data_IF_105989123583
#
_entry.id   IF_105989123583
#
_cell.length_a   1.000
_cell.length_b   1.000
_cell.length_c   1.000
_cell.angle_alpha   90.00
_cell.angle_beta   90.00
_cell.angle_gamma   90.00
#
_symmetry.space_group_name_H-M   'P 1'
#
loop_
_entity.id
_entity.type
_entity.pdbx_description
1 polymer ?
#
# COMPACT_ATOMS: atom_id res chain seq x y z
N UNK A 1 -0.27 9.58 11.86
CA UNK A 1 0.52 8.45 13.00
C UNK A 1 -0.30 7.27 13.05
N UNK A 2 -0.26 6.09 13.23
CA UNK A 2 -0.86 5.07 13.11
C UNK A 2 -0.94 3.98 14.62
N UNK A 3 0.05 4.58 15.23
CA UNK A 3 -0.03 4.31 16.70
C UNK A 3 -1.00 4.69 17.93
N UNK A 4 -2.19 3.74 17.72
CA UNK A 4 -3.27 3.63 18.71
C UNK A 4 -3.13 3.70 19.88
N UNK A 5 -1.72 2.84 20.72
CA UNK A 5 -1.14 2.89 22.11
C UNK A 5 -0.80 4.43 22.92
N UNK A 6 -0.68 5.34 21.25
CA UNK A 6 -0.43 6.95 21.88
C UNK A 6 -1.92 7.31 21.92
N UNK A 7 -3.00 7.18 21.78
CA UNK A 7 -4.22 7.74 22.11
C UNK A 7 -4.97 7.12 23.06
N UNK A 8 -6.17 7.59 23.26
CA UNK A 8 -7.43 7.04 24.09
C UNK A 8 -7.98 5.93 23.95
N UNK A 9 -6.99 4.90 23.11
CA UNK A 9 -8.01 3.74 22.63
C UNK A 9 -7.52 2.85 23.60
N UNK A 10 -7.90 1.76 24.46
CA UNK A 10 -7.85 0.68 25.59
C UNK A 10 -8.17 -0.43 25.38
N UNK A 11 -8.39 -1.10 24.26
CA UNK A 11 -8.69 -2.50 23.72
C UNK A 11 -7.72 -2.39 22.92
N UNK A 12 -7.06 -3.49 23.17
CA UNK A 12 -5.80 -4.22 22.48
C UNK A 12 -5.63 -5.54 21.87
N UNK A 13 -6.95 -6.10 22.29
CA UNK A 13 -7.13 -7.82 22.28
C UNK A 13 -6.15 -8.02 20.83
N UNK A 14 -6.97 -7.69 19.85
CA UNK A 14 -6.75 -7.78 17.99
C UNK A 14 -5.57 -7.43 18.08
N UNK A 15 -4.32 -7.06 18.83
CA UNK A 15 -2.91 -7.09 18.47
C UNK A 15 -1.99 -9.11 18.76
N UNK A 16 -3.19 -9.59 19.08
CA UNK A 16 -3.03 -10.97 19.93
C UNK A 16 -3.30 -12.22 18.88
N UNK A 17 -3.59 -11.59 17.61
CA UNK A 17 -3.88 -12.73 16.74
C UNK A 17 -3.31 -12.73 15.55
N UNK A 18 -3.22 -14.15 14.80
CA UNK A 18 -2.05 -14.59 13.99
C UNK A 18 -2.99 -15.06 12.87
N UNK A 19 -2.47 -14.84 11.53
CA UNK A 19 -3.14 -15.57 10.96
C UNK A 19 -2.04 -17.20 10.48
N UNK A 20 -3.11 -18.47 10.27
CA UNK A 20 -2.18 -19.56 10.53
C UNK A 20 -2.96 -20.20 8.86
N UNK A 21 -1.97 -20.54 7.71
CA UNK A 21 -2.71 -21.22 6.53
C UNK A 21 -2.93 -22.89 6.64
N UNK A 22 -4.01 -23.75 6.56
CA UNK A 22 -4.88 -24.63 6.90
C UNK A 22 -3.52 -25.77 6.49
N UNK A 23 -2.80 -25.65 6.13
CA UNK A 23 -2.38 -26.96 5.52
C UNK A 23 -0.98 -26.60 5.45
N UNK A 24 -0.17 -25.56 5.89
CA UNK A 24 1.17 -25.73 6.28
C UNK A 24 1.67 -25.06 7.25
N UNK A 25 2.53 -25.23 8.26
CA UNK A 25 3.21 -24.26 9.01
C UNK A 25 3.48 -22.68 8.52
N UNK A 26 3.22 -21.92 9.78
CA UNK A 26 3.62 -20.49 9.21
C UNK A 26 4.58 -20.11 9.77
N UNK A 27 5.52 -19.73 9.61
CA UNK A 27 7.45 -19.37 10.68
C UNK A 27 6.90 -18.18 11.61
N UNK A 28 7.02 -17.77 12.42
CA UNK A 28 7.06 -16.49 13.19
C UNK A 28 8.34 -15.80 12.32
N UNK A 29 7.46 -14.41 12.54
CA UNK A 29 8.35 -13.36 11.69
C UNK A 29 9.84 -13.24 12.98
N UNK A 30 11.03 -13.74 12.61
CA UNK A 30 12.06 -13.36 13.11
C UNK A 30 12.91 -12.25 12.16
N UNK A 31 13.26 -10.85 13.20
CA UNK A 31 13.85 -9.39 12.82
C UNK A 31 15.07 -10.19 12.20
N UNK A 32 16.07 -10.85 12.41
CA UNK A 32 17.72 -10.89 11.99
C UNK A 32 17.40 -12.19 11.19
N UNK A 33 16.54 -13.19 11.06
CA UNK A 33 16.45 -14.07 9.48
C UNK A 33 15.92 -12.96 8.76
N UNK A 34 15.02 -12.52 8.76
CA UNK A 34 14.34 -11.37 7.89
C UNK A 34 16.12 -10.40 7.23
N UNK A 35 16.47 -9.48 8.19
CA UNK A 35 17.33 -8.99 7.37
C UNK A 35 18.40 -9.46 6.84
N UNK A 36 18.89 -10.74 7.32
CA UNK A 36 19.62 -11.51 6.92
C UNK A 36 19.42 -11.99 5.51
N UNK A 37 18.14 -12.00 5.08
CA UNK A 37 17.34 -12.65 3.76
C UNK A 37 17.58 -11.17 2.96
N UNK A 38 17.29 -10.69 3.44
CA UNK A 38 17.30 -9.02 2.87
C UNK A 38 18.38 -8.38 2.46
N UNK A 39 19.82 -8.95 2.72
CA UNK A 39 21.01 -8.67 2.84
C UNK A 39 21.38 -8.06 1.41
N UNK A 40 21.81 -6.85 1.40
CA UNK A 40 22.67 -5.80 0.34
C UNK A 40 21.25 -6.45 -0.62
N UNK A 41 19.46 -6.16 -0.22
CA UNK A 41 18.46 -5.88 -0.75
C UNK A 41 17.91 -4.45 -0.57
N UNK A 42 17.33 -4.27 -1.88
CA UNK A 42 15.82 -3.45 -1.40
C UNK A 42 14.78 -3.77 -1.92
N UNK A 43 13.77 -3.37 -0.94
CA UNK A 43 12.57 -3.81 -1.03
C UNK A 43 11.44 -2.16 -0.98
N UNK A 44 11.15 -2.11 -1.72
CA UNK A 44 9.62 -1.17 -2.48
C UNK A 44 8.56 -1.47 -2.34
N UNK A 45 8.05 -0.46 -1.61
CA UNK A 45 6.71 -0.43 -1.48
C UNK A 45 6.13 1.22 -2.50
N UNK A 46 5.05 0.60 -3.43
CA UNK A 46 4.71 1.80 -4.36
C UNK A 46 2.88 1.81 -4.64
N UNK A 47 2.48 2.55 -3.87
CA UNK A 47 0.83 2.75 -3.78
C UNK A 47 0.41 3.73 -2.79
N UNK A 48 -0.90 3.87 -2.29
CA UNK A 48 -1.32 4.41 -1.61
C UNK A 48 -1.49 4.35 -0.17
N UNK A 49 -2.13 5.29 0.49
CA UNK A 49 -1.85 5.26 2.20
C UNK A 49 -1.79 3.93 2.91
N UNK A 50 -2.48 2.68 2.68
CA UNK A 50 -2.49 1.49 3.01
C UNK A 50 -0.97 0.75 2.62
N UNK A 51 -0.45 1.36 1.52
CA UNK A 51 0.98 0.81 1.13
C UNK A 51 2.12 1.50 2.27
N UNK A 52 2.03 2.75 2.18
CA UNK A 52 2.38 3.38 3.01
C UNK A 52 2.37 2.70 4.56
N UNK A 53 1.26 2.19 5.03
CA UNK A 53 0.74 1.28 6.17
C UNK A 53 2.02 0.31 6.42
N UNK A 54 1.54 -0.65 5.69
CA UNK A 54 2.27 -2.05 5.16
C UNK A 54 4.29 -1.40 5.26
N UNK A 55 4.44 -0.39 4.39
CA UNK A 55 5.54 -0.43 4.52
C UNK A 55 5.97 0.16 6.15
N UNK A 56 5.69 0.91 6.92
CA UNK A 56 5.78 1.52 7.96
C UNK A 56 5.85 0.44 9.14
N UNK A 57 4.44 -0.85 8.95
CA UNK A 57 4.50 -1.97 9.99
C UNK A 57 5.77 -2.52 9.75
N UNK A 58 6.22 -2.97 8.12
CA UNK A 58 7.55 -3.18 7.67
C UNK A 58 8.67 -2.57 8.92
N UNK A 59 9.07 -1.68 8.63
CA UNK A 59 9.66 -0.66 9.56
C UNK A 59 9.97 -1.52 10.99
N UNK A 60 8.54 -0.77 11.49
CA UNK A 60 8.22 -1.20 13.29
C UNK A 60 8.93 -2.83 13.17
N UNK A 61 8.27 -3.85 12.31
CA UNK A 61 8.73 -5.50 12.72
C UNK A 61 10.46 -5.57 12.53
N UNK A 62 11.08 -4.72 11.68
CA UNK A 62 12.75 -4.69 11.31
C UNK A 62 13.43 -4.53 12.35
N UNK A 63 12.62 -3.35 12.88
CA UNK A 63 13.47 -2.01 13.68
C UNK A 63 13.35 -2.57 15.07
N UNK A 64 12.47 -3.84 15.05
CA UNK A 64 11.62 -4.32 16.79
C UNK A 64 11.28 -3.31 17.52
N UNK A 65 10.56 -2.41 16.58
CA UNK A 65 10.02 -1.08 17.55
C UNK A 65 10.59 -0.27 18.64
N UNK A 66 12.43 -0.55 18.34
CA UNK A 66 13.56 -0.08 19.27
C UNK A 66 13.52 1.52 18.15
N UNK A 67 13.85 2.60 19.13
CA UNK A 67 14.34 3.82 18.66
C UNK A 67 15.94 4.08 17.93
N UNK A 68 16.60 2.63 18.13
CA UNK A 68 17.84 2.68 17.74
C UNK A 68 18.54 1.11 17.19
N UNK A 69 17.95 0.49 16.17
CA UNK A 69 18.35 0.40 14.95
C UNK A 69 19.28 1.47 14.20
N UNK A 70 20.88 1.02 13.79
CA UNK A 70 21.10 2.38 12.87
C UNK A 70 20.07 1.93 11.84
N UNK A 71 19.41 2.99 11.25
CA UNK A 71 18.72 3.36 10.21
C UNK A 71 18.86 4.53 10.04
N UNK A 72 19.63 4.61 8.61
CA UNK A 72 20.03 5.98 7.81
C UNK A 72 19.18 6.16 7.06
N UNK A 73 18.57 7.59 6.97
CA UNK A 73 17.66 7.90 5.96
C UNK A 73 18.57 8.55 4.64
N UNK A 74 18.23 7.91 3.81
CA UNK A 74 18.69 8.05 2.26
C UNK A 74 17.90 8.04 1.14
N UNK A 75 16.97 9.45 1.30
CA UNK A 75 15.67 9.54 0.43
C UNK A 75 16.87 10.31 -0.27
N UNK A 76 17.71 11.35 -0.38
CA UNK A 76 18.05 11.79 -0.88
C UNK A 76 18.71 11.11 -2.05
N UNK A 77 19.07 9.94 -1.97
CA UNK A 77 19.67 9.30 -3.17
C UNK A 77 18.94 8.45 -3.94
N UNK A 78 17.44 8.78 -3.47
CA UNK A 78 16.30 8.65 -4.76
C UNK A 78 15.80 9.62 -5.08
N UNK A 79 16.15 10.61 -4.73
CA UNK A 79 15.55 12.31 -5.36
C UNK A 79 13.92 12.14 -4.42
N UNK A 80 14.10 11.66 -3.42
CA UNK A 80 12.60 11.85 -2.28
C UNK A 80 12.86 12.89 -1.28
N UNK A 81 13.09 14.32 -1.89
CA UNK A 81 13.48 15.08 -0.62
C UNK A 81 12.17 15.88 -0.58
N UNK A 82 11.80 15.87 0.80
CA UNK A 82 10.68 16.65 1.25
C UNK A 82 10.81 18.40 0.72
N UNK A 83 10.19 18.63 -0.41
CA UNK A 83 10.17 20.12 -0.98
C UNK A 83 9.24 21.28 0.01
N UNK A 84 10.49 22.34 0.22
CA UNK A 84 9.81 23.33 1.38
C UNK A 84 8.63 23.69 1.79
N UNK A 85 7.61 23.27 0.46
CA UNK A 85 6.08 23.83 0.48
C UNK A 85 4.96 22.51 0.64
N UNK A 86 5.77 21.41 0.58
CA UNK A 86 5.18 20.12 0.77
C UNK A 86 4.87 19.96 2.07
N UNK A 87 3.92 19.43 2.61
CA UNK A 87 3.08 19.26 3.53
C UNK A 87 3.68 17.83 3.78
N UNK A 88 4.41 17.20 2.89
CA UNK A 88 4.84 15.63 3.15
C UNK A 88 5.61 15.71 2.11
N UNK A 89 6.70 14.71 2.43
CA UNK A 89 8.13 14.21 1.22
C UNK A 89 6.92 13.02 0.12
N UNK A 90 6.97 12.66 -1.06
CA UNK A 90 6.68 12.13 -1.59
C UNK A 90 7.07 10.04 -1.43
N UNK A 91 7.74 10.17 -0.35
CA UNK A 91 8.21 8.76 0.08
C UNK A 91 9.31 8.90 0.93
N UNK A 92 10.09 7.74 1.24
CA UNK A 92 10.73 7.74 2.60
C UNK A 92 11.87 6.33 1.75
N UNK A 93 12.87 6.47 1.97
CA UNK A 93 13.76 5.33 2.13
C UNK A 93 14.79 5.22 3.55
N UNK A 94 15.42 4.09 4.07
CA UNK A 94 15.42 3.87 4.85
C UNK A 94 16.94 2.47 4.58
N UNK A 95 17.83 2.57 5.02
CA UNK A 95 18.69 1.69 4.83
C UNK A 95 19.22 1.63 6.17
N UNK A 96 19.43 0.05 6.59
CA UNK A 96 19.65 -0.46 6.99
C UNK A 96 21.74 -0.96 7.26
N UNK A 97 22.30 -0.46 7.69
CA UNK A 97 23.52 -0.50 7.51
C UNK A 97 24.61 -1.57 7.58
N UNK A 98 24.21 -2.18 8.84
CA UNK A 98 24.46 -3.69 9.13
C UNK A 98 24.24 -4.69 7.82
N UNK A 99 23.70 -4.94 7.53
CA UNK A 99 23.00 -5.75 6.13
C UNK A 99 22.77 -4.85 4.61
N UNK A 100 23.19 -3.70 4.70
CA UNK A 100 22.54 -2.83 3.97
C UNK A 100 21.01 -3.37 3.07
N UNK A 101 20.49 -3.58 4.08
CA UNK A 101 19.18 -3.54 3.34
C UNK A 101 18.22 -1.99 3.36
N UNK A 102 17.75 -1.87 2.33
CA UNK A 102 17.00 -0.78 1.86
C UNK A 102 15.65 -1.05 2.03
N UNK A 103 14.77 -0.43 3.13
CA UNK A 103 13.42 -0.30 2.70
C UNK A 103 12.99 0.73 2.43
N UNK A 104 11.96 0.94 1.42
CA UNK A 104 11.35 2.02 0.99
C UNK A 104 10.02 1.96 0.58
N UNK A 105 9.27 3.14 0.59
CA UNK A 105 8.02 3.80 0.47
C UNK A 105 7.81 4.52 -0.67
N UNK A 106 6.85 5.04 -1.75
CA UNK A 106 6.40 6.04 -2.48
C UNK A 106 5.44 5.85 -2.39
N UNK A 107 4.84 7.01 -2.96
CA UNK A 107 3.63 7.77 -2.56
C UNK A 107 3.15 7.48 -4.36
N UNK A 108 2.70 6.92 -4.92
CA UNK A 108 1.65 6.86 -6.15
C UNK A 108 0.27 6.22 -6.04
N UNK A 109 -0.57 6.88 -5.48
CA UNK A 109 -2.47 6.73 -5.21
C UNK A 109 -2.93 5.82 -5.89
N UNK A 110 -2.43 5.99 -7.19
CA UNK A 110 -2.85 5.41 -8.47
C UNK A 110 -2.36 4.65 -9.64
N UNK A 111 -1.16 4.21 -8.85
CA UNK A 111 -0.13 4.04 -10.19
C UNK A 111 0.12 4.21 -11.25
N UNK A 112 -1.02 5.28 -11.74
CA UNK A 112 -0.33 5.87 -12.91
C UNK A 112 0.79 6.55 -12.72
N UNK A 113 0.57 7.18 -14.15
CA UNK A 113 2.05 8.17 -14.40
C UNK A 113 1.29 9.68 -13.86
N UNK A 114 2.11 10.71 -13.73
CA UNK A 114 1.57 11.99 -13.25
C UNK A 114 2.36 12.90 -13.96
N UNK A 115 1.76 13.92 -15.02
CA UNK A 115 2.92 14.46 -15.42
C UNK A 115 1.89 15.93 -16.07
N UNK A 116 2.50 17.24 -15.64
CA UNK A 116 1.98 18.33 -15.67
C UNK A 116 1.36 18.90 -17.59
N UNK A 117 0.33 19.05 -17.56
CA UNK A 117 0.66 19.05 -19.21
C UNK A 117 1.51 20.40 -19.69
N UNK A 118 1.69 21.36 -18.27
CA UNK A 118 2.29 22.28 -18.94
C UNK A 118 3.36 22.37 -17.85
N UNK A 119 4.31 21.95 -18.21
CA UNK A 119 5.46 22.55 -16.87
C UNK A 119 5.92 23.32 -16.73
N UNK A 120 5.42 24.94 -17.56
CA UNK A 120 5.92 26.36 -16.82
C UNK A 120 4.60 26.47 -16.30
N UNK A 121 3.60 26.17 -16.67
CA UNK A 121 2.63 26.58 -15.42
C UNK A 121 2.36 25.86 -14.20
N UNK A 122 2.81 26.40 -13.43
CA UNK A 122 2.52 25.64 -11.63
C UNK A 122 0.85 25.33 -11.59
N UNK A 123 -0.22 26.03 -12.40
CA UNK A 123 -1.45 25.62 -12.05
C UNK A 123 -2.32 24.87 -13.35
N UNK A 124 -1.42 24.07 -14.12
CA UNK A 124 -1.47 23.91 -15.16
C UNK A 124 -2.50 22.21 -14.43
N UNK A 125 -3.15 21.61 -15.07
CA UNK A 125 -3.56 20.42 -15.12
C UNK A 125 -2.73 19.04 -15.41
N UNK A 126 -3.10 17.78 -14.64
CA UNK A 126 -1.96 16.85 -14.49
C UNK A 126 -2.34 16.06 -15.54
N UNK A 127 -1.86 15.51 -16.66
CA UNK A 127 -2.40 13.76 -17.29
C UNK A 127 -1.87 12.87 -16.16
N UNK A 128 -2.68 12.35 -16.09
CA UNK A 128 -2.50 10.69 -15.50
C UNK A 128 -2.63 9.97 -16.58
N UNK A 129 -1.94 9.54 -16.74
CA UNK A 129 -1.38 8.18 -18.16
C UNK A 129 -1.85 6.83 -17.30
N UNK A 130 -2.63 6.31 -18.00
CA UNK A 130 -3.37 4.92 -17.26
C UNK A 130 -2.29 3.71 -17.42
N UNK A 131 -1.54 4.01 -18.21
CA UNK A 131 -1.10 2.94 -19.44
C UNK A 131 0.27 3.09 -19.08
N UNK A 132 1.11 3.99 -18.14
CA UNK A 132 2.24 4.28 -17.93
C UNK A 132 2.32 3.93 -16.49
N UNK A 133 3.19 3.08 -15.75
CA UNK A 133 3.09 3.06 -14.34
C UNK A 133 4.36 4.27 -13.76
N UNK A 134 4.34 4.69 -12.42
CA UNK A 134 4.73 6.10 -11.80
C UNK A 134 6.44 6.34 -12.48
N UNK A 135 6.32 7.61 -13.18
CA UNK A 135 7.91 7.33 -13.77
C UNK A 135 9.46 7.31 -12.36
N UNK A 136 8.91 7.47 -11.14
CA UNK A 136 9.86 7.08 -10.29
C UNK A 136 9.92 5.25 -10.02
N UNK A 137 8.79 4.34 -10.37
CA UNK A 137 9.09 3.05 -10.30
C UNK A 137 10.02 2.90 -11.67
N UNK A 138 9.56 3.83 -12.84
CA UNK A 138 10.37 2.88 -14.11
C UNK A 138 11.76 3.41 -14.28
N UNK A 139 12.12 4.39 -13.56
CA UNK A 139 13.43 5.49 -13.44
C UNK A 139 14.45 4.20 -12.17
N UNK A 140 13.58 3.65 -11.03
CA UNK A 140 14.40 3.09 -10.13
C UNK A 140 14.27 1.31 -10.28
N UNK A 141 13.50 1.21 -11.20
CA UNK A 141 12.99 -0.98 -11.01
C UNK A 141 14.52 -1.55 -11.41
N UNK A 142 15.70 -1.13 -11.77
CA UNK A 142 17.00 -1.64 -11.61
C UNK A 142 17.82 -1.86 -9.87
N UNK A 143 17.22 -0.76 -8.99
CA UNK A 143 17.50 -0.72 -7.97
C UNK A 143 17.05 -1.86 -7.08
N UNK A 144 15.60 -2.35 -7.45
CA UNK A 144 14.78 -3.10 -6.61
C UNK A 144 15.07 -4.67 -6.58
N UNK A 145 15.13 -5.35 -5.52
CA UNK A 145 14.92 -6.88 -5.37
C UNK A 145 13.63 -7.50 -5.32
N UNK A 146 12.31 -6.63 -4.17
CA UNK A 146 11.32 -6.85 -4.11
C UNK A 146 10.90 -5.40 -4.48
N UNK A 147 9.50 -5.89 -5.20
CA UNK A 147 8.31 -4.58 -4.91
C UNK A 147 6.86 -5.08 -5.08
N UNK A 148 6.40 -4.48 -4.13
CA UNK A 148 4.99 -4.49 -3.43
C UNK A 148 4.18 -3.14 -3.88
N UNK A 149 3.32 -3.29 -4.70
CA UNK A 149 2.53 -2.38 -5.39
C UNK A 149 1.46 -2.49 -4.77
N UNK A 150 0.22 -1.24 -4.21
CA UNK A 150 -1.14 -1.58 -3.99
C UNK A 150 -2.00 -0.25 -4.74
N UNK A 151 -3.17 -0.41 -5.00
CA UNK A 151 -4.36 0.69 -5.31
C UNK A 151 -5.19 0.65 -5.18
N UNK A 152 -6.69 1.36 -5.34
CA UNK A 152 -7.49 1.37 -4.57
C UNK A 152 -8.82 2.46 -4.43
N UNK A 153 -8.96 3.01 -2.60
CA UNK A 153 -9.20 3.65 -2.00
C UNK A 153 -8.66 5.07 -2.63
N UNK A 154 -8.40 5.39 -3.27
CA UNK A 154 -7.66 6.75 -3.91
C UNK A 154 -8.33 7.14 -5.28
N UNK A 155 -9.18 5.77 -5.79
CA UNK A 155 -9.61 5.96 -7.30
C UNK A 155 -11.09 6.39 -7.20
N UNK A 156 -11.45 7.76 -6.63
CA UNK A 156 -12.37 8.78 -6.62
C UNK A 156 -12.63 10.04 -7.21
N UNK A 157 -13.76 10.76 -7.57
CA UNK A 157 -13.90 11.67 -8.34
C UNK A 157 -13.38 13.41 -7.72
N UNK A 158 -13.17 12.99 -6.34
CA UNK A 158 -13.08 14.20 -5.42
C UNK A 158 -11.28 13.97 -5.15
N UNK A 159 -11.03 13.14 -5.25
CA UNK A 159 -9.29 13.34 -5.16
C UNK A 159 -8.95 13.87 -6.44
N UNK A 160 -9.27 12.94 -7.79
CA UNK A 160 -9.11 13.26 -8.84
C UNK A 160 -9.59 15.00 -9.38
N UNK A 161 -10.38 15.58 -8.91
CA UNK A 161 -10.42 16.89 -9.25
C UNK A 161 -9.63 17.78 -8.24
N UNK A 162 -9.39 17.27 -7.37
CA UNK A 162 -8.37 17.95 -6.07
C UNK A 162 -7.15 18.01 -6.65
N UNK A 163 -6.55 16.92 -7.36
CA UNK A 163 -5.52 17.05 -7.48
C UNK A 163 -5.42 17.62 -9.01
N UNK A 164 -6.50 18.10 -9.88
CA UNK A 164 -6.32 18.34 -11.22
C UNK A 164 -6.07 17.44 -12.20
N UNK A 165 -6.61 16.27 -11.85
CA UNK A 165 -5.71 14.95 -12.96
C UNK A 165 -6.79 14.90 -13.96
N UNK A 166 -6.41 15.03 -15.18
CA UNK A 166 -7.34 14.12 -16.41
C UNK A 166 -6.82 12.89 -16.86
N UNK A 167 -7.19 12.30 -16.89
CA UNK A 167 -7.34 11.10 -17.57
C UNK A 167 -7.03 10.94 -19.28
N UNK A 168 -5.32 10.14 -19.11
CA UNK A 168 -4.99 9.74 -20.73
C UNK A 168 -4.58 8.78 -20.77
N UNK A 169 -4.69 8.59 -22.06
CA UNK A 169 -4.06 6.85 -22.89
C UNK A 169 -3.35 7.44 -23.88
N UNK A 170 -2.02 6.56 -24.24
CA UNK A 170 -1.42 6.93 -25.65
C UNK A 170 -1.04 8.51 -25.91
N UNK A 171 -0.90 9.06 -25.03
CA UNK A 171 -0.59 10.30 -24.73
C UNK A 171 -1.77 11.76 -25.01
N UNK A 172 -2.87 11.08 -24.88
CA UNK A 172 -4.00 11.95 -25.26
C UNK A 172 -5.11 11.55 -24.34
N UNK A 173 -6.11 12.83 -23.93
CA UNK A 173 -7.01 12.91 -22.79
C UNK A 173 -7.85 11.81 -23.29
N UNK A 174 -8.46 11.05 -22.43
CA UNK A 174 -9.56 9.66 -22.88
C UNK A 174 -10.96 10.53 -23.30
N UNK A 175 -11.14 10.05 -24.59
CA UNK A 175 -12.69 10.08 -24.88
C UNK A 175 -13.99 9.32 -24.90
N UNK A 176 -13.46 8.12 -24.66
CA UNK A 176 -14.45 7.48 -24.34
C UNK A 176 -14.72 7.09 -23.07
N UNK A 177 -16.09 7.57 -23.28
CA UNK A 177 -16.71 7.32 -21.69
C UNK A 177 -16.87 5.94 -21.07
N UNK A 178 -16.66 5.33 -21.59
CA UNK A 178 -16.85 3.95 -20.90
C UNK A 178 -15.33 3.63 -20.14
N UNK A 179 -14.31 4.31 -20.83
CA UNK A 179 -12.85 3.91 -19.83
C UNK A 179 -12.93 5.36 -18.61
N UNK A 180 -13.40 6.58 -19.36
CA UNK A 180 -13.53 7.94 -18.29
C UNK A 180 -14.40 7.10 -17.16
N UNK A 181 -14.92 6.12 -16.99
CA UNK A 181 -15.41 5.75 -15.64
C UNK A 181 -14.45 5.18 -14.64
N UNK A 182 -14.27 5.48 -13.70
CA UNK A 182 -13.44 5.15 -12.64
C UNK A 182 -12.91 4.15 -12.32
N UNK A 183 -14.18 3.08 -12.32
CA UNK A 183 -13.85 1.67 -12.29
C UNK A 183 -13.17 0.68 -13.24
N UNK A 184 -13.33 1.38 -14.11
CA UNK A 184 -12.76 0.85 -15.41
C UNK A 184 -11.37 1.68 -15.83
N UNK A 185 -11.18 2.69 -15.48
CA UNK A 185 -9.81 3.31 -15.66
C UNK A 185 -8.92 2.95 -14.72
N UNK A 186 -9.28 2.44 -12.92
CA UNK A 186 -8.81 1.85 -12.61
C UNK A 186 -8.31 0.45 -13.18
N UNK A 187 -9.24 -0.64 -13.48
CA UNK A 187 -9.04 -1.61 -13.89
C UNK A 187 -7.85 -1.95 -14.66
N UNK A 188 -8.26 -0.46 -15.73
CA UNK A 188 -7.19 -0.54 -17.42
C UNK A 188 -6.11 -0.60 -16.38
N UNK A 189 -5.76 0.46 -15.32
CA UNK A 189 -4.42 1.15 -14.73
C UNK A 189 -3.96 -0.41 -14.45
N UNK A 190 -4.47 -0.96 -13.81
CA UNK A 190 -3.62 -2.10 -12.81
C UNK A 190 -3.87 -3.26 -13.56
N UNK A 191 -4.15 -3.48 -14.62
CA UNK A 191 -4.03 -4.44 -15.89
C UNK A 191 -2.46 -4.06 -16.74
N UNK A 192 -2.52 -2.44 -16.96
CA UNK A 192 -1.57 -1.85 -18.26
C UNK A 192 -0.22 -1.75 -17.20
N UNK A 193 -0.29 -1.31 -15.75
CA UNK A 193 1.09 -1.62 -15.28
C UNK A 193 1.25 -2.81 -14.81
N UNK A 194 0.61 -4.13 -14.54
CA UNK A 194 0.58 -5.93 -14.16
C UNK A 194 1.37 -5.96 -15.48
N UNK A 195 1.19 -5.67 -17.08
CA UNK A 195 1.79 -5.98 -17.98
C UNK A 195 2.88 -5.31 -18.25
N UNK A 196 2.86 -4.39 -17.98
CA UNK A 196 4.20 -3.40 -18.35
C UNK A 196 5.38 -3.88 -17.26
N UNK A 197 5.11 -4.26 -16.29
CA UNK A 197 6.24 -5.30 -15.04
C UNK A 197 6.36 -6.41 -15.46
N UNK A 198 5.45 -7.22 -16.18
CA UNK A 198 5.74 -8.48 -16.45
C UNK A 198 6.79 -7.91 -17.39
N UNK A 199 6.78 -7.43 -18.59
CA UNK A 199 7.82 -7.05 -19.44
C UNK A 199 8.96 -7.03 -19.31
N UNK A 200 9.23 -6.24 -18.20
CA UNK A 200 10.20 -6.09 -17.78
C UNK A 200 11.13 -7.42 -16.85
N UNK A 201 10.28 -8.02 -16.08
CA UNK A 201 11.03 -9.03 -15.82
C UNK A 201 11.79 -10.29 -16.29
N UNK A 202 11.84 -10.39 -17.94
CA UNK A 202 12.61 -10.73 -18.50
C UNK A 202 14.17 -10.19 -18.44
N UNK A 203 14.22 -9.14 -17.81
CA UNK A 203 15.62 -7.98 -17.63
C UNK A 203 16.30 -8.19 -16.70
N UNK A 204 15.15 -8.51 -15.26
CA UNK A 204 15.49 -8.22 -14.33
C UNK A 204 15.24 -9.68 -13.27
N UNK A 205 15.80 -10.49 -13.47
CA UNK A 205 15.17 -12.16 -12.61
C UNK A 205 15.59 -11.95 -11.33
N UNK A 206 15.98 -11.41 -10.98
CA UNK A 206 16.51 -11.13 -9.23
C UNK A 206 15.25 -10.19 -8.38
N UNK A 207 14.45 -9.20 -9.65
CA UNK A 207 13.11 -8.47 -9.03
C UNK A 207 12.08 -9.63 -8.84
N UNK A 208 11.19 -9.19 -7.53
CA UNK A 208 10.37 -10.08 -7.47
C UNK A 208 9.01 -9.17 -7.14
N UNK A 209 8.45 -9.13 -7.93
CA UNK A 209 6.62 -8.41 -7.99
C UNK A 209 5.53 -9.01 -7.25
N UNK A 210 4.94 -8.25 -6.06
CA UNK A 210 3.86 -8.41 -5.53
C UNK A 210 2.93 -7.69 -5.86
N UNK A 211 1.82 -7.82 -6.30
CA UNK A 211 0.47 -6.95 -6.45
C UNK A 211 -0.12 -7.46 -4.94
N UNK A 212 -0.51 -6.26 -4.23
CA UNK A 212 -1.19 -6.47 -3.27
C UNK A 212 -2.69 -6.39 -3.28
N UNK A 213 -3.60 -7.19 -2.84
CA UNK A 213 -5.25 -6.85 -3.29
C UNK A 213 -5.97 -6.18 -2.15
N UNK A 214 -7.01 -5.46 -2.57
CA UNK A 214 -7.55 -4.07 -1.61
C UNK A 214 -7.47 -4.65 -0.67
N UNK A 215 -6.97 -3.46 0.03
CA UNK A 215 -7.72 -3.73 2.00
C UNK A 215 -8.78 -3.34 2.66
N UNK A 216 -9.74 -3.90 3.08
CA UNK A 216 -11.04 -3.70 3.03
C UNK A 216 -11.08 -2.32 3.87
N UNK A 217 -12.36 -1.60 4.09
CA UNK A 217 -13.16 -0.72 5.06
C UNK A 217 -13.99 -1.67 5.78
N UNK A 218 -14.69 -0.90 6.74
CA UNK A 218 -15.68 -1.69 7.70
C UNK A 218 -16.46 -0.74 8.26
N UNK A 219 -17.17 0.25 7.19
CA UNK A 219 -18.26 1.13 7.68
C UNK A 219 -19.84 -0.19 8.24
N UNK A 220 -19.69 0.64 9.76
CA UNK A 220 -21.44 0.32 10.23
C UNK A 220 -22.26 1.82 10.21
N UNK A 221 -23.17 1.58 9.89
CA UNK A 221 -25.06 2.83 9.87
C UNK A 221 -24.42 4.01 9.43
N UNK A 222 -23.50 4.25 8.41
CA UNK A 222 -23.14 5.24 7.01
C UNK A 222 -22.32 4.82 6.28
N UNK A 223 -21.59 5.43 5.75
CA UNK A 223 -19.91 5.99 5.35
C UNK A 223 -19.39 6.46 5.93
N UNK A 224 -17.87 6.72 5.55
CA UNK A 224 -16.86 7.92 5.92
C UNK A 224 -17.50 9.43 5.58
N UNK A 225 -18.67 9.76 5.00
CA UNK A 225 -18.87 11.23 5.12
C UNK A 225 -20.63 11.22 5.21
N UNK A 226 -21.03 10.19 5.70
CA UNK A 226 -22.75 9.94 6.59
C UNK A 226 -22.79 9.14 7.90
N UNK A 227 -21.81 9.50 8.72
CA UNK A 227 -21.78 9.02 9.82
C UNK A 227 -21.51 7.91 10.24
N UNK A 228 -20.84 6.84 9.25
CA UNK A 228 -20.36 5.55 9.59
C UNK A 228 -19.26 5.91 10.93
N UNK A 229 -19.30 4.14 11.26
CA UNK A 229 -18.04 3.95 12.49
C UNK A 229 -17.79 2.43 12.22
N UNK A 230 -16.71 1.88 12.95
CA UNK A 230 -16.39 0.49 13.14
C UNK A 230 -15.27 0.85 14.73
N UNK A 231 -16.40 0.61 15.49
CA UNK A 231 -16.34 1.19 16.76
C UNK A 231 -15.93 -0.48 17.26
N UNK A 232 -16.63 -1.41 16.34
CA UNK A 232 -16.33 -3.00 17.17
C UNK A 232 -15.16 -3.32 17.64
N UNK A 233 -15.24 -3.70 19.17
CA UNK A 233 -13.87 -3.96 19.96
C UNK A 233 -13.58 -5.57 20.17
N UNK A 234 -14.41 -5.91 19.48
CA UNK A 234 -14.97 -7.83 19.47
C UNK A 234 -13.56 -8.43 18.32
N UNK A 235 -13.06 -9.46 18.42
CA UNK A 235 -12.21 -9.99 17.41
C UNK A 235 -12.83 -10.79 16.84
N UNK A 236 -12.83 -10.92 15.46
CA UNK A 236 -13.63 -12.08 14.57
C UNK A 236 -14.92 -12.53 14.98
N UNK A 237 -15.98 -10.81 15.14
CA UNK A 237 -17.18 -11.59 15.37
C UNK A 237 -17.54 -11.34 13.97
N UNK A 238 -17.21 -11.34 13.09
CA UNK A 238 -17.62 -11.86 11.78
C UNK A 238 -17.00 -13.56 11.33
N UNK A 239 -16.46 -13.88 12.00
CA UNK A 239 -15.80 -15.29 11.87
C UNK A 239 -14.25 -15.33 11.85
N UNK A 240 -13.61 -16.44 12.02
CA UNK A 240 -12.19 -16.31 12.15
C UNK A 240 -12.11 -17.45 11.26
N UNK A 241 -12.36 -17.68 9.70
CA UNK A 241 -11.83 -18.41 8.96
C UNK A 241 -11.95 -17.40 7.81
N UNK A 242 -11.36 -18.50 6.33
CA UNK A 242 -11.27 -17.75 5.12
C UNK A 242 -11.61 -19.24 4.64
N UNK A 243 -12.70 -19.23 3.71
CA UNK A 243 -13.01 -20.57 3.08
C UNK A 243 -12.48 -20.39 1.83
N UNK A 244 -13.03 -19.33 1.02
CA UNK A 244 -12.35 -19.36 -0.41
C UNK A 244 -11.32 -19.73 -1.30
N UNK A 245 -11.21 -20.31 -2.22
CA UNK A 245 -10.06 -20.37 -3.04
C UNK A 245 -9.52 -20.08 -4.25
N UNK A 246 -10.75 -18.85 -4.15
CA UNK A 246 -10.39 -17.38 -5.17
C UNK A 246 -10.42 -16.38 -4.31
N UNK A 247 -9.91 -15.50 -4.65
CA UNK A 247 -9.48 -14.07 -4.23
C UNK A 247 -10.90 -13.04 -4.50
N UNK A 248 -11.28 -12.45 -3.08
CA UNK A 248 -12.10 -11.23 -3.12
C UNK A 248 -11.51 -10.35 -4.30
N UNK A 249 -10.94 -10.01 -4.39
CA UNK A 249 -9.82 -9.02 -5.53
C UNK A 249 -10.22 -9.37 -6.77
N UNK A 250 -11.03 -9.90 -7.60
CA UNK A 250 -10.81 -10.53 -9.06
C UNK A 250 -10.41 -9.79 -9.90
N UNK A 251 -10.17 -8.22 -9.74
CA UNK A 251 -9.49 -7.66 -10.49
C UNK A 251 -7.94 -7.53 -10.48
N UNK A 252 -7.22 -7.71 -9.55
CA UNK A 252 -5.88 -7.98 -9.19
C UNK A 252 -5.54 -9.00 -9.51
N UNK A 253 -6.58 -10.00 -8.90
CA UNK A 253 -6.27 -11.75 -8.72
C UNK A 253 -6.01 -11.98 -11.38
N UNK A 254 -6.83 -10.88 -11.45
CA UNK A 254 -7.11 -11.55 -13.18
C UNK A 254 -5.43 -10.90 -13.95
N UNK A 255 -5.42 -9.54 -13.43
CA UNK A 255 -4.50 -8.74 -13.62
C UNK A 255 -2.90 -9.45 -13.36
N UNK A 256 -2.91 -10.44 -12.81
CA UNK A 256 -1.58 -11.23 -12.34
C UNK A 256 -1.22 -12.44 -12.74
N UNK A 257 -3.23 -13.29 -13.16
CA UNK A 257 -2.89 -14.26 -13.45
C UNK A 257 -2.32 -14.50 -15.01
N UNK A 258 -1.56 -15.73 -14.97
CA UNK A 258 -0.67 -15.98 -16.41
C UNK A 258 0.68 -15.08 -16.65
N UNK A 259 0.82 -13.99 -15.57
CA UNK A 259 1.99 -13.21 -15.02
C UNK A 259 3.03 -13.85 -14.78
N UNK A 260 3.97 -13.43 -14.46
CA UNK A 260 5.31 -13.62 -13.56
C UNK A 260 4.68 -12.41 -12.25
N UNK A 261 4.23 -12.05 -12.07
CA UNK A 261 3.70 -10.94 -11.18
C UNK A 261 3.20 -11.34 -9.93
N UNK A 262 3.07 -11.65 -8.62
CA UNK A 262 2.65 -12.86 -7.80
C UNK A 262 1.38 -11.57 -7.19
N UNK A 263 0.63 -12.42 -6.74
CA UNK A 263 -0.64 -11.77 -6.24
C UNK A 263 0.03 -12.38 -4.56
N UNK A 264 -0.26 -11.01 -3.83
CA UNK A 264 -0.10 -10.52 -2.51
C UNK A 264 -1.75 -10.23 -2.06
N UNK A 265 -2.39 -11.93 -1.75
CA UNK A 265 -3.57 -11.73 -0.97
C UNK A 265 -4.23 -11.22 0.36
N UNK A 266 -4.53 -10.24 0.90
CA UNK A 266 -5.05 -9.83 1.92
C UNK A 266 -6.05 -9.82 2.52
N UNK A 267 -7.26 -9.89 1.44
CA UNK A 267 -8.34 -9.09 1.44
C UNK A 267 -9.38 -9.86 2.44
N UNK A 268 -9.51 -11.36 2.48
CA UNK A 268 -10.92 -12.14 2.85
C UNK A 268 -9.81 -12.12 4.48
N UNK A 269 -8.69 -12.58 4.38
CA UNK A 269 -8.83 -12.51 6.13
C UNK A 269 -8.10 -10.90 6.57
N UNK A 270 -8.15 -10.30 6.08
CA UNK A 270 -8.45 -8.41 6.72
C UNK A 270 -10.03 -8.07 6.58
N UNK A 271 -10.92 -8.79 6.19
CA UNK A 271 -12.33 -9.21 6.06
C UNK A 271 -12.68 -9.28 7.74
N UNK A 272 -12.51 -10.36 8.19
CA UNK A 272 -13.04 -11.01 9.43
C UNK A 272 -11.80 -9.99 10.33
N UNK A 273 -11.31 -8.86 10.73
CA UNK A 273 -10.63 -8.06 11.27
C UNK A 273 -11.19 -6.80 11.48
N UNK A 274 -12.36 -6.51 11.09
CA UNK A 274 -12.92 -5.17 11.47
C UNK A 274 -12.51 -4.34 12.79
N UNK A 275 -11.83 -5.10 13.98
CA UNK A 275 -11.96 -4.52 15.02
C UNK A 275 -10.43 -3.90 14.80
N UNK A 276 -9.63 -4.00 13.67
CA UNK A 276 -8.31 -3.86 13.71
C UNK A 276 -7.95 -2.25 13.36
N UNK A 277 -9.03 -1.58 13.42
CA UNK A 277 -9.40 -0.15 12.39
C UNK A 277 -9.22 1.28 13.61
N UNK A 278 -8.10 1.91 13.10
CA UNK A 278 -8.42 3.21 13.79
C UNK A 278 -9.33 3.29 14.16
N UNK A 279 -10.51 3.75 13.51
CA UNK A 279 -11.78 4.27 14.26
C UNK A 279 -11.55 5.93 14.63
N UNK A 280 -12.39 6.41 16.02
CA UNK A 280 -12.54 7.50 16.29
C UNK A 280 -10.54 7.73 17.14
N UNK A 281 -9.60 7.16 17.17
CA UNK A 281 -8.52 7.27 17.86
C UNK A 281 -7.75 7.91 17.09
N UNK A 282 -7.27 9.09 17.26
CA UNK A 282 -6.59 10.17 16.66
C UNK A 282 -6.27 10.76 17.56
N UNK A 283 -4.43 11.50 17.91
CA UNK A 283 -4.00 12.58 18.38
C UNK A 283 -4.82 13.82 18.70
N UNK A 284 -5.51 13.66 17.25
CA UNK A 284 -6.35 15.31 17.66
C UNK A 284 -7.42 14.76 17.28
N UNK A 285 -8.54 14.22 18.65
CA UNK A 285 -10.08 14.05 18.59
C UNK A 285 -10.48 14.81 17.61
N UNK A 286 -11.07 14.27 16.47
CA UNK A 286 -12.07 15.09 15.76
C UNK A 286 -13.26 14.64 15.80
N UNK A 287 -14.22 15.21 17.15
CA UNK A 287 -15.94 14.43 17.34
C UNK A 287 -16.59 14.30 15.66
N UNK A 288 -17.12 13.11 15.77
CA UNK A 288 -17.81 12.73 14.52
C UNK A 288 -16.81 12.32 13.31
N UNK A 289 -15.53 11.95 13.08
CA UNK A 289 -14.93 11.64 12.10
C UNK A 289 -14.28 10.08 12.82
N UNK A 290 -14.21 8.89 12.11
CA UNK A 290 -13.98 7.70 12.13
C UNK A 290 -12.84 7.30 10.74
N UNK A 291 -12.00 6.97 10.99
CA UNK A 291 -11.13 6.10 10.23
C UNK A 291 -11.46 4.65 10.18
N UNK A 292 -12.30 3.43 9.35
CA UNK A 292 -12.52 2.65 9.35
C UNK A 292 -11.83 2.18 7.71
N UNK A 293 -10.95 2.53 7.44
CA UNK A 293 -10.13 2.39 6.43
C UNK A 293 -8.72 2.12 6.80
N UNK A 294 -8.19 2.80 7.50
CA UNK A 294 -6.69 2.54 8.16
C UNK A 294 -6.38 1.92 9.34
N UNK A 295 -5.43 0.91 9.42
CA UNK A 295 -5.55 0.10 10.71
C UNK A 295 -4.43 0.42 11.99
N UNK A 296 -4.54 0.22 13.17
CA UNK A 296 -3.61 0.35 13.63
C UNK A 296 -2.55 -0.34 13.77
N UNK A 297 -1.09 0.08 13.99
CA UNK A 297 0.18 -0.47 14.33
C UNK A 297 0.65 -0.68 16.07
N UNK A 298 1.12 -1.80 16.14
CA UNK A 298 1.18 -3.16 15.90
C UNK A 298 -0.49 -3.23 15.52
N UNK A 299 -0.54 -4.73 14.50
CA UNK A 299 -1.62 -4.81 13.77
C UNK A 299 -1.65 -5.80 12.70
N UNK A 300 -2.85 -5.21 11.79
CA UNK A 300 -3.05 -6.30 10.47
C UNK A 300 -2.37 -6.32 9.75
N UNK A 301 -1.46 -5.11 9.04
CA UNK A 301 -0.64 -5.08 8.17
C UNK A 301 0.62 -5.25 8.42
N UNK A 302 1.28 -5.79 9.82
CA UNK A 302 1.94 -6.91 10.46
C UNK A 302 1.55 -8.41 9.38
N UNK A 303 0.45 -8.78 9.69
CA UNK A 303 0.18 -10.00 8.93
C UNK A 303 0.77 -10.16 7.50
N UNK A 304 0.33 -8.72 7.15
CA UNK A 304 0.16 -8.82 5.47
C UNK A 304 1.99 -8.87 5.13
N UNK A 305 2.72 -8.24 5.97
CA UNK A 305 4.31 -8.29 5.87
C UNK A 305 4.89 -9.84 6.11
N UNK A 306 4.05 -10.34 7.26
CA UNK A 306 4.34 -11.63 7.67
C UNK A 306 3.82 -12.62 6.00
N UNK A 307 3.01 -12.30 5.67
CA UNK A 307 2.91 -13.36 4.30
C UNK A 307 3.59 -12.93 3.49
N UNK A 308 4.17 -11.40 3.49
CA UNK A 308 5.35 -11.28 2.06
C UNK A 308 6.51 -11.46 2.58
N UNK A 309 6.89 -11.85 3.60
CA UNK A 309 8.21 -12.47 4.25
C UNK A 309 8.13 -14.32 4.25
N UNK A 310 7.37 -14.28 3.67
CA UNK A 310 7.21 -16.10 4.12
C UNK A 310 7.62 -17.10 2.77
#
# INVERSE_FOLDING_TARGET
MWACRLTQRTDFSYERYRWQPKDCEFPEFERSAFLRRMQDKTIAFIGDSLGRQQFQSLMCMATGGEVSPEVEDIGREYDLVKHRESIRPDGWVYRFPKTNTTILYYWSSTLADLVPINITDPTTDVAMHLDHPPAFMRKNLHRFDVLVMNTGHHWNRGKLRANRWVMYVNGKPIEDEGLADLANAKNFTVYSVTRWLDSQLSSHPRLKVFFRTISPWHFLNGDWNSGGSCDNTTPLTGGSEVVQDKSSDEVIEGAVRGTRVKLLDITALSELRDEGHISRYSVKETQGVNDCLHWCLPGIPDTWNELLAA
#
